data_IF_678827773664
#
_entry.id   IF_678827773664
#
_cell.length_a   1.000
_cell.length_b   1.000
_cell.length_c   1.000
_cell.angle_alpha   90.00
_cell.angle_beta   90.00
_cell.angle_gamma   90.00
#
_symmetry.space_group_name_H-M   'P 1'
#
loop_
_entity.id
_entity.type
_entity.pdbx_description
1 polymer ?
#
# COMPACT_ATOMS: atom_id res chain seq x y z
N UNK A 1 6.43 5.93 3.28
CA UNK A 1 5.65 6.52 4.43
C UNK A 1 4.16 6.80 3.99
N UNK A 2 2.95 6.69 4.76
CA UNK A 2 2.09 7.89 4.48
C UNK A 2 1.49 7.86 6.51
N UNK A 3 1.22 8.88 6.58
CA UNK A 3 0.32 9.13 7.96
C UNK A 3 -0.77 9.05 8.06
N UNK A 4 -1.82 8.95 6.98
CA UNK A 4 -3.14 9.55 6.70
C UNK A 4 -3.41 7.44 6.74
N UNK A 5 -2.51 6.60 7.34
CA UNK A 5 -2.95 5.35 7.58
C UNK A 5 -3.63 4.35 6.18
N UNK A 6 -3.01 5.44 4.73
CA UNK A 6 -3.33 4.94 3.44
C UNK A 6 -2.31 4.08 2.83
N UNK A 7 -2.69 3.21 1.83
CA UNK A 7 -0.78 2.58 1.26
C UNK A 7 -2.38 2.78 -0.02
N UNK A 8 -1.32 4.22 -1.29
CA UNK A 8 -2.29 4.37 -2.60
C UNK A 8 -1.10 3.53 -3.62
N UNK A 9 -2.24 3.20 -4.71
CA UNK A 9 -1.37 2.87 -5.70
C UNK A 9 -1.82 4.24 -6.71
N UNK A 10 -0.64 4.49 -7.84
CA UNK A 10 -0.59 5.62 -8.56
C UNK A 10 -0.46 4.70 -9.96
N UNK A 11 -1.11 5.09 -10.77
CA UNK A 11 -0.50 5.24 -12.23
C UNK A 11 0.41 6.15 -12.74
N UNK A 12 1.69 6.09 -12.92
CA UNK A 12 2.57 7.15 -13.04
C UNK A 12 3.01 7.84 -14.51
N UNK A 13 2.30 7.16 -15.81
CA UNK A 13 1.95 7.43 -16.72
C UNK A 13 0.49 8.78 -16.42
N UNK A 14 -0.30 8.59 -16.19
CA UNK A 14 -1.16 9.03 -15.90
C UNK A 14 -1.76 10.38 -15.19
N UNK A 15 -0.36 10.10 -13.60
CA UNK A 15 -0.49 10.71 -12.67
C UNK A 15 -1.79 10.97 -11.80
N UNK A 16 -2.61 9.57 -11.96
CA UNK A 16 -3.64 9.23 -11.24
C UNK A 16 -3.48 8.61 -10.20
N UNK A 17 -4.22 8.34 -8.82
CA UNK A 17 -4.48 7.28 -8.09
C UNK A 17 -5.39 6.63 -8.41
N UNK A 18 -4.88 5.51 -8.65
CA UNK A 18 -6.23 4.03 -8.78
C UNK A 18 -6.79 3.83 -7.82
N UNK A 19 -5.98 3.26 -6.79
CA UNK A 19 -6.43 2.76 -5.44
C UNK A 19 -5.97 3.30 -4.22
N UNK A 20 -6.82 3.28 -3.39
CA UNK A 20 -6.47 3.84 -2.21
C UNK A 20 -6.85 2.43 -0.92
N UNK A 21 -6.36 1.89 -0.43
CA UNK A 21 -5.91 1.03 0.42
C UNK A 21 -5.91 1.41 2.31
N UNK A 22 -7.17 1.11 2.71
CA UNK A 22 -7.72 1.97 4.05
C UNK A 22 -7.80 0.81 4.67
N UNK A 23 -6.85 -0.43 5.27
CA UNK A 23 -7.14 -1.22 6.11
C UNK A 23 -6.46 -0.99 7.39
N UNK A 24 -5.45 -0.14 7.40
CA UNK A 24 -4.20 0.15 8.30
C UNK A 24 -5.07 1.11 9.73
N UNK A 25 -4.98 1.28 10.50
CA UNK A 25 -5.46 1.72 11.49
C UNK A 25 -4.41 3.03 12.40
N UNK A 26 -2.96 2.60 11.58
CA UNK A 26 -1.95 3.73 11.90
C UNK A 26 -1.09 3.44 10.96
N UNK A 27 -0.24 4.53 11.36
CA UNK A 27 0.66 5.24 9.89
C UNK A 27 1.80 4.49 9.44
N UNK A 28 1.78 3.82 7.92
CA UNK A 28 2.08 2.80 7.07
C UNK A 28 3.70 3.36 7.24
N UNK A 29 4.64 2.16 7.53
CA UNK A 29 6.28 3.13 7.07
C UNK A 29 6.66 2.78 5.91
N UNK A 30 6.37 1.37 5.76
CA UNK A 30 7.11 0.39 4.44
C UNK A 30 6.27 -0.31 3.45
N UNK A 31 6.34 -0.09 2.16
CA UNK A 31 5.67 -1.19 1.24
C UNK A 31 7.10 -1.40 0.10
N UNK A 32 6.24 -2.70 -0.59
CA UNK A 32 7.53 -3.78 -1.30
C UNK A 32 6.42 -4.69 -1.98
N UNK A 33 6.40 -4.35 -3.10
CA UNK A 33 5.87 -5.08 -4.59
C UNK A 33 6.86 -6.41 -4.57
N UNK A 34 5.81 -7.86 -4.63
CA UNK A 34 6.10 -9.29 -4.93
C UNK A 34 6.96 -8.75 -6.11
N UNK A 35 7.93 -9.74 -6.63
CA UNK A 35 8.74 -9.89 -7.92
C UNK A 35 8.02 -9.67 -8.76
N UNK A 36 6.76 -10.81 -8.73
CA UNK A 36 5.84 -10.75 -10.14
C UNK A 36 4.47 -9.87 -9.90
N UNK A 37 4.69 -8.81 -9.32
CA UNK A 37 4.00 -7.31 -9.34
C UNK A 37 2.42 -8.08 -8.48
N UNK A 38 2.53 -9.45 -8.30
CA UNK A 38 0.80 -9.50 -7.88
C UNK A 38 0.21 -9.48 -6.96
N UNK A 39 1.37 -9.33 -5.99
CA UNK A 39 1.29 -8.89 -4.34
C UNK A 39 2.07 -7.19 -3.73
N UNK A 40 0.98 -6.82 -2.53
CA UNK A 40 1.77 -5.71 -1.70
C UNK A 40 2.07 -6.18 -0.59
N UNK A 41 3.37 -5.70 -0.17
CA UNK A 41 3.04 -5.80 1.00
C UNK A 41 2.88 -5.01 1.74
N UNK A 42 2.69 -4.20 2.92
CA UNK A 42 2.42 -2.94 3.55
C UNK A 42 2.85 -3.15 5.06
N UNK A 43 3.52 -2.24 5.74
CA UNK A 43 4.16 -2.66 7.31
C UNK A 43 3.69 -1.41 7.74
N UNK A 44 2.77 -1.28 8.71
CA UNK A 44 1.99 0.10 10.09
C UNK A 44 2.73 -0.10 11.18
N UNK A 45 2.18 0.96 12.05
CA UNK A 45 2.54 1.29 13.54
C UNK A 45 1.43 0.56 14.06
N UNK A 46 0.25 -0.24 13.21
CA UNK A 46 -0.45 -1.03 14.12
C UNK A 46 -0.33 -2.29 14.59
N UNK A 47 0.74 -2.56 14.08
CA UNK A 47 1.77 -3.71 14.50
C UNK A 47 1.27 -5.23 13.53
N UNK A 48 0.60 -4.75 12.25
CA UNK A 48 0.28 -5.41 11.20
C UNK A 48 0.87 -5.57 9.81
N UNK A 49 1.08 -6.48 9.16
CA UNK A 49 1.41 -6.70 7.74
C UNK A 49 0.25 -6.97 7.07
N UNK A 50 -0.31 -5.64 6.01
CA UNK A 50 -1.17 -6.60 5.11
C UNK A 50 -0.41 -6.89 4.00
N UNK A 51 -1.43 -7.97 3.07
CA UNK A 51 -0.94 -8.45 2.02
C UNK A 51 -2.43 -7.66 0.75
N UNK A 52 -1.60 -7.53 -0.03
CA UNK A 52 -2.87 -6.95 -0.73
C UNK A 52 -2.61 -7.58 -2.53
N UNK A 53 -3.91 -7.62 -3.11
CA UNK A 53 -3.94 -8.18 -4.65
C UNK A 53 -3.85 -7.02 -5.40
N UNK A 54 -2.98 -6.72 -6.54
CA UNK A 54 -3.03 -5.75 -7.08
C UNK A 54 -3.57 -6.04 -8.72
N UNK A 55 -4.49 -7.35 -9.00
CA UNK A 55 -5.22 -7.67 -9.74
C UNK A 55 -6.77 -7.51 -9.61
#
# INVERSE_FOLDING_TARGET
>A
ASFDSTVRLWDAERGACIHTLTKHQEPVYSVAFSPDGRHLASGSFDKCVHIWNTQ
#
